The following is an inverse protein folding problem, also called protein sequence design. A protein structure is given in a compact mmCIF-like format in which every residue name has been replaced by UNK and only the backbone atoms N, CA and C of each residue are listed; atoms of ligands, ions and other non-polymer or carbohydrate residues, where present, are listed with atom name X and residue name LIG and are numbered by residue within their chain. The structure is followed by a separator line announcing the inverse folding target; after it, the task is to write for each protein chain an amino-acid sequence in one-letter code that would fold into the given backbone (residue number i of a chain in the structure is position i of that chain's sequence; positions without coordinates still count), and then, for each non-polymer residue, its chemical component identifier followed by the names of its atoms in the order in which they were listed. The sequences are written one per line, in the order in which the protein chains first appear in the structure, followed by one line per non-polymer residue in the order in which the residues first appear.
data_IF_129023523456
#
_entry.id   IF_129023523456
#
_cell.length_a   1.000
_cell.length_b   1.000
_cell.length_c   1.000
_cell.angle_alpha   90.00
_cell.angle_beta   90.00
_cell.angle_gamma   90.00
#
_symmetry.space_group_name_H-M   'P 1'
#
loop_
_entity.id
_entity.type
_entity.pdbx_description
1 polymer ?
#
# COMPACT_ATOMS: atom_id res chain seq x y z
N UNK A 1 -32.23 18.78 -62.55
CA UNK A 1 -31.49 17.56 -63.24
C UNK A 1 -32.30 16.70 -63.60
N UNK A 2 -32.81 16.11 -62.26
CA UNK A 2 -33.08 14.39 -62.14
C UNK A 2 -34.63 14.67 -62.90
N UNK A 3 -35.39 15.07 -62.87
CA UNK A 3 -36.61 14.76 -63.81
C UNK A 3 -36.63 14.73 -65.06
N UNK A 4 -35.85 15.61 -66.05
CA UNK A 4 -35.24 14.75 -67.29
C UNK A 4 -35.10 14.02 -68.11
N UNK A 5 -33.87 12.74 -67.35
CA UNK A 5 -33.71 11.76 -67.23
C UNK A 5 -34.82 10.78 -67.47
N UNK A 6 -35.59 10.67 -66.16
CA UNK A 6 -37.01 9.68 -65.95
C UNK A 6 -38.05 9.98 -67.12
N UNK A 7 -37.91 10.83 -68.34
CA UNK A 7 -38.87 10.63 -69.21
C UNK A 7 -38.75 9.77 -70.36
N UNK A 8 -37.39 9.60 -70.38
CA UNK A 8 -37.15 8.84 -71.77
C UNK A 8 -36.88 7.74 -71.65
N UNK A 9 -37.09 6.79 -70.27
CA UNK A 9 -37.02 5.52 -69.68
C UNK A 9 -38.45 4.51 -70.59
N UNK A 10 -37.71 3.25 -71.32
CA UNK A 10 -38.31 2.30 -71.40
C UNK A 10 -40.21 1.90 -70.00
N UNK A 11 -41.23 1.48 -70.46
CA UNK A 11 -41.80 1.45 -68.95
C UNK A 11 -41.34 0.11 -67.98
N UNK A 12 -40.24 -0.79 -68.79
CA UNK A 12 -39.54 -1.49 -68.21
C UNK A 12 -38.35 -1.27 -67.30
N UNK A 13 -38.40 -0.31 -67.75
CA UNK A 13 -36.73 0.24 -67.12
C UNK A 13 -37.05 1.13 -66.00
N UNK A 14 -38.38 2.13 -65.80
CA UNK A 14 -39.22 2.86 -64.85
C UNK A 14 -39.42 1.70 -63.63
N UNK A 15 -39.99 0.47 -63.52
CA UNK A 15 -40.41 -0.23 -62.71
C UNK A 15 -38.97 -1.04 -62.02
N UNK A 16 -37.74 -0.93 -62.88
CA UNK A 16 -36.50 -1.47 -62.13
C UNK A 16 -36.23 -0.01 -61.47
N UNK A 17 -35.77 0.79 -62.05
CA UNK A 17 -35.05 2.06 -60.89
C UNK A 17 -36.12 2.47 -60.02
N UNK A 18 -37.53 2.73 -60.07
CA UNK A 18 -38.56 2.44 -58.47
C UNK A 18 -38.09 1.29 -57.94
N UNK A 19 -38.00 -0.22 -58.03
CA UNK A 19 -37.67 -1.14 -57.45
C UNK A 19 -36.64 -0.94 -56.67
N UNK A 20 -35.22 -0.22 -57.41
CA UNK A 20 -34.32 -0.17 -56.78
C UNK A 20 -33.78 0.37 -55.66
N UNK A 21 -34.81 2.19 -56.13
CA UNK A 21 -34.72 3.18 -55.12
C UNK A 21 -35.69 2.76 -53.74
N UNK A 22 -37.02 1.73 -54.03
CA UNK A 22 -37.23 1.14 -52.77
C UNK A 22 -36.84 0.25 -52.27
N UNK A 23 -35.74 -0.64 -52.68
CA UNK A 23 -34.83 -1.36 -51.80
C UNK A 23 -33.29 -0.11 -51.18
N UNK A 24 -33.03 0.41 -51.70
CA UNK A 24 -32.16 1.12 -50.95
C UNK A 24 -32.97 2.14 -49.70
N UNK A 25 -34.38 2.59 -50.44
CA UNK A 25 -34.69 3.40 -49.36
C UNK A 25 -35.22 1.89 -47.99
N UNK A 26 -35.95 0.97 -48.18
CA UNK A 26 -35.69 0.30 -47.17
C UNK A 26 -34.71 -0.21 -46.39
N UNK A 27 -33.60 -0.60 -46.93
CA UNK A 27 -32.22 -0.36 -46.29
C UNK A 27 -31.80 0.33 -45.60
N UNK A 28 -32.00 1.50 -46.06
CA UNK A 28 -31.39 3.08 -45.02
C UNK A 28 -32.40 3.02 -44.19
N UNK A 29 -33.77 2.80 -43.79
CA UNK A 29 -34.46 2.69 -42.99
C UNK A 29 -33.73 1.49 -41.71
N UNK A 30 -33.84 0.16 -42.67
CA UNK A 30 -33.02 -0.46 -41.57
C UNK A 30 -32.09 -0.45 -40.76
N UNK A 31 -31.06 0.24 -41.63
CA UNK A 31 -30.16 0.97 -41.17
C UNK A 31 -29.86 1.58 -39.93
N UNK A 32 -30.43 2.67 -40.48
CA UNK A 32 -30.88 3.54 -39.35
C UNK A 32 -31.60 3.60 -37.90
N UNK A 33 -32.59 2.26 -37.93
CA UNK A 33 -33.65 1.82 -36.81
C UNK A 33 -32.76 0.84 -35.92
N UNK A 34 -32.02 -0.09 -36.96
CA UNK A 34 -31.70 -1.43 -36.32
C UNK A 34 -30.10 -0.99 -35.87
N UNK A 35 -29.37 -0.50 -36.20
CA UNK A 35 -27.72 -0.28 -35.84
C UNK A 35 -28.18 0.47 -34.60
N UNK A 36 -28.58 1.89 -34.69
CA UNK A 36 -28.82 2.18 -32.87
C UNK A 36 -29.24 1.42 -32.19
N UNK A 37 -30.10 0.51 -31.89
CA UNK A 37 -30.96 -0.45 -31.08
C UNK A 37 -29.61 -1.41 -30.69
N UNK A 38 -28.91 -1.86 -31.75
CA UNK A 38 -28.03 -2.85 -31.73
C UNK A 38 -27.00 -1.81 -30.65
N UNK A 39 -26.36 -1.29 -30.67
CA UNK A 39 -25.57 -0.55 -30.24
C UNK A 39 -26.09 0.33 -28.29
N UNK A 40 -27.23 0.38 -28.41
CA UNK A 40 -27.71 0.86 -27.28
C UNK A 40 -27.69 -0.58 -26.04
N UNK A 41 -28.16 -1.65 -26.47
CA UNK A 41 -28.27 -2.95 -26.58
C UNK A 41 -26.52 -3.09 -25.55
N UNK A 42 -25.74 -2.97 -26.16
CA UNK A 42 -24.38 -3.50 -26.14
C UNK A 42 -23.80 -2.41 -24.99
N UNK A 43 -24.07 -1.17 -25.33
CA UNK A 43 -23.63 -0.67 -23.89
C UNK A 43 -24.40 -0.72 -22.54
N UNK A 44 -25.36 -1.08 -23.11
CA UNK A 44 -26.29 -1.29 -21.68
C UNK A 44 -25.88 -2.45 -20.95
N UNK A 45 -25.03 -3.62 -21.75
CA UNK A 45 -24.39 -4.71 -21.00
C UNK A 45 -23.18 -4.60 -20.85
N UNK A 46 -22.44 -3.71 -21.52
CA UNK A 46 -21.23 -3.44 -21.18
C UNK A 46 -21.08 -2.34 -19.52
N UNK A 47 -22.05 -1.56 -19.03
CA UNK A 47 -22.47 -0.43 -17.94
C UNK A 47 -22.38 -1.39 -17.36
N UNK A 48 -23.45 -2.48 -17.36
CA UNK A 48 -23.70 -3.10 -15.69
C UNK A 48 -22.58 -4.12 -15.48
N UNK A 49 -21.80 -4.66 -16.50
CA UNK A 49 -20.59 -5.08 -16.25
C UNK A 49 -19.60 -4.51 -15.96
N UNK A 50 -19.40 -3.24 -16.15
CA UNK A 50 -18.25 -2.35 -15.84
C UNK A 50 -18.76 -1.77 -14.17
N UNK A 51 -20.14 -1.56 -13.86
CA UNK A 51 -20.66 -1.53 -12.45
C UNK A 51 -20.25 -2.66 -11.81
N UNK A 52 -20.65 -3.91 -12.10
CA UNK A 52 -20.50 -4.91 -11.15
C UNK A 52 -18.67 -5.27 -10.95
N UNK A 53 -18.15 -4.55 -12.00
CA UNK A 53 -16.53 -4.51 -11.50
C UNK A 53 -15.90 -3.62 -10.59
N UNK A 54 -16.75 -2.11 -10.73
CA UNK A 54 -16.08 -1.10 -9.73
C UNK A 54 -16.96 -1.61 -8.10
N UNK A 55 -17.79 -2.58 -8.08
CA UNK A 55 -18.41 -2.72 -6.87
C UNK A 55 -17.16 -3.55 -6.20
N UNK A 56 -16.71 -4.34 -7.17
CA UNK A 56 -15.65 -5.76 -7.11
C UNK A 56 -14.85 -4.76 -6.06
N UNK A 57 -14.46 -3.71 -6.81
CA UNK A 57 -13.28 -3.15 -7.10
C UNK A 57 -13.26 -2.50 -5.47
N UNK A 58 -14.62 -1.69 -5.19
CA UNK A 58 -14.61 -0.85 -4.19
C UNK A 58 -15.05 -1.34 -3.06
N UNK A 59 -15.26 -3.10 -2.94
CA UNK A 59 -15.18 -3.68 -1.87
C UNK A 59 -13.75 -4.38 -1.70
N UNK A 60 -12.67 -4.71 -2.35
CA UNK A 60 -11.57 -4.60 -2.44
C UNK A 60 -10.69 -3.81 -1.44
N UNK A 61 -11.13 -2.49 -1.89
CA UNK A 61 -10.38 -1.17 -1.21
C UNK A 61 -11.04 -1.01 0.11
N UNK A 62 -12.31 -0.91 0.48
CA UNK A 62 -13.17 -0.95 1.75
C UNK A 62 -12.26 -2.43 2.23
N UNK A 63 -11.96 -3.64 1.91
CA UNK A 63 -11.70 -4.55 2.66
C UNK A 63 -10.21 -4.23 3.38
N UNK A 64 -8.89 -3.88 2.09
CA UNK A 64 -8.30 -3.58 2.22
C UNK A 64 -7.76 -2.20 3.62
N UNK A 65 -8.68 -1.08 3.59
CA UNK A 65 -8.57 -0.26 4.56
C UNK A 65 -9.31 -0.73 5.78
N UNK A 66 -9.96 -1.23 5.82
CA UNK A 66 -10.35 -2.60 7.10
C UNK A 66 -9.86 -2.75 7.62
N UNK A 67 -8.81 -4.14 6.84
CA UNK A 67 -7.90 -4.91 7.28
C UNK A 67 -6.32 -3.71 7.82
N UNK A 68 -5.93 -2.39 7.19
CA UNK A 68 -5.43 -1.48 7.87
C UNK A 68 -5.79 -1.01 8.88
N UNK A 69 -6.83 -0.27 9.19
CA UNK A 69 -7.18 0.35 10.31
C UNK A 69 -7.27 -1.01 11.45
N UNK A 70 -7.18 -2.13 11.29
CA UNK A 70 -7.41 -3.27 12.41
C UNK A 70 -6.05 -3.12 13.01
N UNK A 71 -5.01 -3.17 12.04
CA UNK A 71 -3.55 -2.95 12.20
C UNK A 71 -3.28 -1.84 13.00
N UNK A 72 -3.11 -1.04 12.78
CA UNK A 72 -2.84 0.74 13.63
C UNK A 72 -4.11 0.46 14.83
N UNK A 73 -5.27 0.00 15.22
CA UNK A 73 -5.78 -0.26 16.08
C UNK A 73 -5.17 -1.23 17.27
N UNK A 74 -4.68 -2.36 16.39
CA UNK A 74 -4.25 -3.04 17.51
C UNK A 74 -2.56 -2.51 17.88
N UNK A 75 -2.11 -1.66 16.91
CA UNK A 75 -1.01 -1.07 17.03
C UNK A 75 -0.92 0.26 18.15
N UNK A 76 -2.23 0.81 18.27
CA UNK A 76 -2.19 2.04 19.39
C UNK A 76 -3.06 1.05 20.02
N UNK A 77 -3.70 0.14 20.62
CA UNK A 77 -3.67 -0.59 22.02
C UNK A 77 -2.68 -1.03 22.46
N UNK A 78 -1.79 -1.89 21.75
CA UNK A 78 -0.37 -2.27 22.42
C UNK A 78 0.32 -0.80 22.87
N UNK A 79 0.86 0.63 22.19
CA UNK A 79 1.03 1.32 22.82
C UNK A 79 0.56 1.90 23.90
N UNK A 80 -1.02 1.78 23.44
CA UNK A 80 -1.85 2.12 25.08
C UNK A 80 -1.38 1.58 25.96
N UNK A 81 -1.31 0.58 26.47
CA UNK A 81 -0.60 -0.35 27.03
C UNK A 81 0.31 -0.82 27.69
N UNK A 82 1.11 0.52 26.99
CA UNK A 82 3.34 0.74 27.25
C UNK A 82 3.24 1.35 28.92
N UNK A 83 3.83 1.05 29.36
CA UNK A 83 3.88 1.53 30.60
C UNK A 83 4.40 3.49 30.26
N UNK A 84 3.74 4.17 31.29
CA UNK A 84 4.14 5.68 30.83
C UNK A 84 5.81 5.89 31.40
N UNK A 85 6.39 5.42 32.34
CA UNK A 85 7.70 5.37 32.39
C UNK A 85 9.25 4.78 31.24
N UNK A 86 8.11 3.85 30.30
CA UNK A 86 8.76 2.87 29.03
C UNK A 86 9.88 4.50 28.53
N UNK A 87 11.42 3.69 28.49
CA UNK A 87 11.79 4.76 27.60
C UNK A 87 12.87 3.04 27.03
N UNK A 88 13.43 3.52 26.24
CA UNK A 88 13.78 2.89 24.61
C UNK A 88 15.44 2.32 25.36
N UNK A 89 15.97 3.70 26.45
CA UNK A 89 17.40 3.48 26.84
C UNK A 89 17.21 2.29 27.89
N UNK A 90 15.84 2.28 28.82
CA UNK A 90 16.59 1.53 29.86
C UNK A 90 15.04 0.07 29.50
N UNK A 91 14.75 -0.22 28.81
CA UNK A 91 14.62 -1.41 27.63
C UNK A 91 15.88 -2.13 27.06
N UNK A 92 16.19 -1.56 26.29
CA UNK A 92 17.79 -2.08 25.76
C UNK A 92 18.57 -2.27 27.38
N UNK A 93 18.98 -1.55 28.14
CA UNK A 93 19.67 -1.78 28.79
C UNK A 93 19.02 -3.02 29.74
N UNK A 94 18.14 -3.46 30.04
CA UNK A 94 17.42 -4.55 30.15
C UNK A 94 17.82 -5.77 29.65
N UNK A 95 17.64 -5.78 28.50
CA UNK A 95 17.76 -6.66 27.45
C UNK A 95 19.20 -6.99 27.02
N UNK A 96 19.97 -6.49 27.02
CA UNK A 96 21.97 -6.18 26.79
C UNK A 96 22.18 -6.93 28.07
N UNK A 97 21.46 -6.43 29.87
CA UNK A 97 21.89 -7.64 31.01
C UNK A 97 20.98 -9.03 30.67
N UNK A 98 20.03 -9.28 29.86
CA UNK A 98 19.74 -10.89 29.70
C UNK A 98 20.52 -11.22 28.82
N UNK A 99 20.70 -10.64 27.83
CA UNK A 99 21.50 -11.25 26.76
C UNK A 99 23.37 -11.17 27.11
N UNK A 100 23.77 -11.14 28.29
CA UNK A 100 25.10 -10.78 28.90
C UNK A 100 25.54 -10.17 28.42
N UNK A 101 25.79 -8.91 27.24
CA UNK A 101 26.53 -8.35 26.60
C UNK A 101 26.55 -6.78 26.98
N UNK A 102 26.04 -6.19 28.05
CA UNK A 102 25.59 -5.14 29.20
C UNK A 102 26.95 -4.47 28.95
N UNK A 103 28.44 -5.08 29.32
CA UNK A 103 29.63 -4.77 29.69
C UNK A 103 30.60 -4.34 28.33
N UNK A 104 29.69 -5.01 27.14
CA UNK A 104 30.59 -4.59 25.79
C UNK A 104 29.47 -3.98 25.00
N UNK A 105 28.61 -2.67 25.65
CA UNK A 105 28.32 -1.45 24.74
C UNK A 105 29.44 -0.80 25.30
N UNK A 106 29.63 -0.57 24.24
CA UNK A 106 30.54 0.71 23.93
C UNK A 106 29.96 2.17 24.10
N UNK A 107 28.66 2.95 23.55
CA UNK A 107 28.21 4.01 23.11
C UNK A 107 26.47 3.42 22.91
N UNK A 108 25.94 4.32 24.03
CA UNK A 108 24.51 4.00 23.43
C UNK A 108 23.75 5.39 23.16
N UNK A 109 23.62 6.08 22.05
CA UNK A 109 23.34 7.79 22.01
C UNK A 109 21.84 7.63 21.28
N UNK A 110 20.61 8.97 22.23
CA UNK A 110 19.64 8.94 21.31
C UNK A 110 19.88 9.73 20.50
N UNK A 111 19.26 9.57 19.09
CA UNK A 111 19.05 10.23 17.97
C UNK A 111 17.82 10.83 18.17
N UNK A 112 17.89 12.07 17.17
CA UNK A 112 16.11 12.68 16.93
C UNK A 112 15.75 11.68 15.73
N UNK A 113 14.81 11.04 15.89
CA UNK A 113 13.60 10.63 15.30
C UNK A 113 12.54 11.41 14.59
N UNK A 114 12.09 10.74 13.42
CA UNK A 114 11.21 11.43 12.82
C UNK A 114 9.28 11.62 13.59
N UNK A 115 9.06 12.74 13.72
CA UNK A 115 7.59 13.04 14.01
C UNK A 115 6.63 13.43 13.17
N UNK A 116 5.81 12.41 13.26
CA UNK A 116 4.73 12.56 12.32
C UNK A 116 3.33 13.42 13.30
N UNK A 117 2.48 13.55 12.75
CA UNK A 117 1.14 13.95 13.63
C UNK A 117 0.37 12.86 14.38
N UNK A 118 0.84 11.60 13.58
CA UNK A 118 0.34 10.12 13.96
C UNK A 118 1.26 9.27 14.99
N UNK A 119 2.38 9.53 15.07
CA UNK A 119 3.13 9.15 15.70
C UNK A 119 4.72 9.63 16.15
N UNK A 120 5.62 9.39 17.13
CA UNK A 120 6.74 10.13 17.44
C UNK A 120 7.86 9.21 17.10
N UNK A 121 9.13 8.67 16.49
CA UNK A 121 9.91 7.72 16.13
C UNK A 121 10.91 8.05 17.64
N UNK A 122 11.29 7.50 18.56
CA UNK A 122 12.82 7.76 19.07
C UNK A 122 13.76 6.92 18.55
N UNK A 123 14.53 7.25 17.91
CA UNK A 123 16.23 6.26 17.81
C UNK A 123 17.04 6.10 18.89
N UNK A 124 17.91 5.15 18.67
CA UNK A 124 18.65 4.92 19.81
C UNK A 124 19.90 4.03 18.81
N UNK A 125 20.81 4.82 19.07
CA UNK A 125 22.29 4.53 17.99
C UNK A 125 23.23 3.69 18.88
N UNK A 126 22.97 2.35 19.04
CA UNK A 126 24.04 1.36 19.89
C UNK A 126 25.15 0.53 19.31
N UNK A 127 26.62 0.94 19.97
CA UNK A 127 27.64 0.41 19.63
C UNK A 127 28.14 -0.77 20.53
N UNK A 128 28.37 -1.67 20.33
CA UNK A 128 28.74 -2.78 21.04
C UNK A 128 29.98 -3.17 20.27
N UNK A 129 31.29 -3.76 21.09
CA UNK A 129 32.54 -4.00 21.06
C UNK A 129 33.01 -5.24 21.70
N UNK A 130 33.83 -6.32 21.38
CA UNK A 130 34.32 -7.58 21.58
C UNK A 130 33.06 -8.55 21.94
N UNK A 131 32.35 -8.18 20.85
CA UNK A 131 31.16 -9.61 21.57
C UNK A 131 30.79 -10.63 20.35
N UNK A 132 30.48 -11.83 20.78
CA UNK A 132 30.67 -13.32 19.58
C UNK A 132 29.40 -12.81 18.67
N UNK A 133 29.56 -13.50 17.45
CA UNK A 133 27.87 -13.53 16.87
C UNK A 133 26.88 -14.09 17.13
N UNK A 134 27.21 -15.23 18.54
CA UNK A 134 26.45 -16.10 19.38
C UNK A 134 25.26 -14.57 20.18
N UNK A 135 25.77 -13.83 20.92
CA UNK A 135 25.74 -12.33 21.51
C UNK A 135 25.08 -11.87 20.94
N UNK A 136 25.40 -11.43 19.56
CA UNK A 136 25.35 -10.96 19.01
C UNK A 136 23.40 -11.00 18.46
N UNK A 137 23.53 -12.49 18.26
CA UNK A 137 21.96 -12.80 17.75
C UNK A 137 21.13 -12.96 18.98
N UNK A 138 21.73 -13.65 19.86
CA UNK A 138 20.55 -13.58 21.11
C UNK A 138 19.84 -12.41 21.76
N UNK A 139 21.13 -10.98 21.81
CA UNK A 139 20.64 -9.74 21.65
C UNK A 139 19.63 -9.54 20.93
N UNK A 140 20.06 -9.52 19.48
CA UNK A 140 18.80 -9.02 18.51
C UNK A 140 17.44 -9.96 18.74
N UNK A 141 17.44 -11.20 19.02
CA UNK A 141 16.19 -12.15 19.16
C UNK A 141 15.52 -11.62 20.52
N UNK A 142 16.15 -10.88 21.69
CA UNK A 142 15.85 -10.30 22.59
C UNK A 142 14.92 -8.96 22.67
N UNK A 143 15.92 -8.33 21.61
CA UNK A 143 15.64 -6.86 21.21
C UNK A 143 14.10 -6.47 20.77
N UNK A 144 14.64 -7.50 19.25
CA UNK A 144 12.98 -7.45 18.56
C UNK A 144 11.32 -7.51 18.77
N UNK A 145 10.78 -6.75 19.32
CA UNK A 145 9.51 -7.40 20.17
C UNK A 145 8.48 -6.53 19.12
N UNK A 146 7.77 -6.78 18.30
CA UNK A 146 6.54 -6.75 18.01
C UNK A 146 5.42 -5.85 18.97
N UNK A 147 4.97 -6.19 19.85
CA UNK A 147 4.08 -5.58 21.10
C UNK A 147 5.11 -4.40 21.75
N UNK A 148 6.20 -4.34 21.52
CA UNK A 148 6.88 -2.88 22.09
C UNK A 148 7.07 -2.04 20.96
N UNK A 149 6.75 -2.17 19.64
CA UNK A 149 7.17 -2.12 18.50
C UNK A 149 8.53 -1.45 18.64
N UNK A 150 9.29 -2.13 18.87
CA UNK A 150 10.56 -1.96 18.51
C UNK A 150 11.66 -2.18 17.31
N UNK A 151 11.91 -1.92 16.44
CA UNK A 151 12.68 -2.27 15.04
C UNK A 151 14.08 -1.79 15.13
N UNK A 152 14.72 -2.87 14.71
CA UNK A 152 15.85 -2.26 14.11
C UNK A 152 15.78 -1.94 12.77
N UNK A 153 16.17 -0.77 12.44
CA UNK A 153 16.59 0.23 11.16
C UNK A 153 17.60 -0.46 10.39
N UNK A 154 19.18 -0.61 11.27
CA UNK A 154 20.54 -0.58 10.34
C UNK A 154 20.86 -1.48 11.90
N UNK A 155 21.98 -2.22 11.00
CA UNK A 155 23.09 -2.99 11.57
C UNK A 155 24.29 -2.94 10.21
N UNK A 156 25.20 -2.97 11.24
CA UNK A 156 26.43 -2.77 10.75
C UNK A 156 27.45 -3.62 11.45
N UNK A 157 28.09 -4.69 10.77
CA UNK A 157 28.83 -5.49 11.48
C UNK A 157 30.34 -5.33 10.86
N UNK A 158 31.51 -5.09 12.21
CA UNK A 158 32.93 -5.35 11.48
C UNK A 158 33.56 -6.26 12.37
N UNK A 159 34.38 -6.73 11.42
CA UNK A 159 35.18 -7.94 12.36
C UNK A 159 36.51 -7.13 13.26
N UNK A 160 36.82 -7.73 14.22
CA UNK A 160 37.95 -6.86 14.94
C UNK A 160 39.35 -7.61 14.38
N UNK A 161 40.51 -6.57 13.74
CA UNK A 161 41.50 -6.85 13.15
C UNK A 161 42.51 -7.64 14.03
N UNK A 162 42.27 -7.15 15.52
CA UNK A 162 43.37 -7.68 16.72
C UNK A 162 42.64 -9.31 17.06
N UNK A 163 41.19 -9.48 17.16
CA UNK A 163 40.80 -10.78 17.51
C UNK A 163 39.41 -11.32 16.53
N UNK A 164 39.75 -12.21 15.83
CA UNK A 164 38.67 -12.18 14.73
C UNK A 164 37.92 -12.89 14.94
N UNK A 165 37.51 -14.14 16.22
CA UNK A 165 36.36 -14.69 17.30
C UNK A 165 35.57 -13.43 17.63
N UNK A 166 36.11 -11.97 17.59
CA UNK A 166 34.75 -11.04 18.49
C UNK A 166 34.71 -9.72 16.83
N UNK A 167 33.67 -9.07 16.63
CA UNK A 167 33.03 -8.63 16.34
C UNK A 167 32.46 -7.16 16.83
N UNK A 168 32.86 -6.19 16.28
CA UNK A 168 32.03 -4.84 16.84
C UNK A 168 30.57 -4.57 15.96
N UNK A 169 29.60 -4.11 16.74
CA UNK A 169 28.55 -3.76 15.75
C UNK A 169 27.66 -2.91 16.31
N UNK A 170 27.43 -1.81 15.66
CA UNK A 170 26.74 -0.61 15.33
C UNK A 170 25.11 -1.09 15.06
N UNK A 171 24.02 -1.12 15.87
CA UNK A 171 22.62 -1.12 15.76
C UNK A 171 22.39 0.26 15.95
N UNK A 172 20.94 0.85 14.75
CA UNK A 172 20.00 1.86 14.84
C UNK A 172 18.65 0.94 15.04
N UNK A 173 18.43 1.33 16.66
CA UNK A 173 17.06 0.55 16.57
C UNK A 173 16.01 2.00 17.33
N UNK A 174 14.88 1.84 16.70
CA UNK A 174 13.89 2.46 16.35
C UNK A 174 12.36 2.14 17.39
N UNK A 175 11.95 3.05 17.94
CA UNK A 175 10.67 2.75 18.63
C UNK A 175 9.69 3.73 18.17
N UNK A 176 8.24 3.34 18.47
CA UNK A 176 7.30 4.32 17.72
C UNK A 176 6.50 4.50 19.23
N UNK A 177 6.04 5.50 19.68
CA UNK A 177 5.20 6.17 20.17
C UNK A 177 3.90 6.67 19.65
N UNK A 178 2.40 6.56 20.05
CA UNK A 178 1.96 7.70 19.90
C UNK A 178 2.14 8.75 20.30
N UNK A 179 2.07 9.85 19.11
CA UNK A 179 2.20 11.55 19.35
C UNK A 179 1.89 12.33 20.47
N UNK A 180 2.53 12.52 21.17
CA UNK A 180 1.72 13.18 22.62
C UNK A 180 1.45 14.36 22.08
N UNK A 181 0.54 14.50 20.68
CA UNK A 181 0.14 15.68 20.74
C UNK A 181 -1.98 15.80 21.46
N UNK A 182 -1.61 17.02 22.18
CA UNK A 182 -2.85 17.35 22.14
C UNK A 182 -4.16 16.70 22.37
N UNK A 183 -4.32 16.12 23.04
CA UNK A 183 -5.83 16.23 23.26
C UNK A 183 -6.56 17.41 23.56
N UNK A 184 -6.38 18.21 21.96
CA UNK A 184 -7.34 19.37 22.11
C UNK A 184 -8.52 19.50 22.04
N UNK A 185 -9.13 20.22 23.31
CA UNK A 185 -9.90 20.06 23.65
C UNK A 185 -11.08 21.06 22.89
N UNK A 186 -12.00 21.13 23.09
CA UNK A 186 -13.15 21.47 22.49
C UNK A 186 -13.29 23.04 21.59
#
# INVERSE_FOLDING_TARGET
MIKATFAKLDKRQRYLVIFCAAAVGVALVLALVVFPLWDARVKMKKSAASGQKKLEELVKIDADLTAQEAQISRIRQALASRRADFTLFSYLEKKAVAAHVRGRIKQMNSVPGVKSPSFEETLIDLSLEKITIKQLTDFLYQIESPSEMIRIKRISIDKMKESPDYISAQLLIASYAPASGRAGGP
#
